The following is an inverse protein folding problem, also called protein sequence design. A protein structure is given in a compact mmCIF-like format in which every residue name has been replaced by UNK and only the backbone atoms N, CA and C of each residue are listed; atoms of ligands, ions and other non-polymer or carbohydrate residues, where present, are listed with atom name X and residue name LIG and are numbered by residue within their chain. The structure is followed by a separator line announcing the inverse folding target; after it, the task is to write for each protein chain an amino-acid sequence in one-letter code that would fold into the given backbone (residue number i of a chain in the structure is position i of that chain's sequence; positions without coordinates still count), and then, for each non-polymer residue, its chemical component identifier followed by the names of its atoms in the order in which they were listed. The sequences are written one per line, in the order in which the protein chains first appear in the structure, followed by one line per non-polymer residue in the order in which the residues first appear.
data_IF_186759562264
#
_entry.id   IF_186759562264
#
_cell.length_a   1.000
_cell.length_b   1.000
_cell.length_c   1.000
_cell.angle_alpha   90.00
_cell.angle_beta   90.00
_cell.angle_gamma   90.00
#
_symmetry.space_group_name_H-M   'P 1'
#
loop_
_entity.id
_entity.type
_entity.pdbx_description
1 polymer ?
#
# COMPACT_ATOMS: atom_id res chain seq x y z
N UNK A 1 -4.51 -21.89 6.38
CA UNK A 1 -4.49 -23.32 5.83
C UNK A 1 -6.18 -23.67 5.30
N UNK A 2 -6.56 -24.02 4.16
CA UNK A 2 -7.52 -24.63 3.42
C UNK A 2 -7.57 -26.15 3.19
N UNK A 3 -8.34 -26.93 4.10
CA UNK A 3 -8.24 -28.45 4.18
C UNK A 3 -8.57 -28.73 2.33
N UNK A 4 -7.38 -29.47 2.26
CA UNK A 4 -7.44 -29.81 0.62
C UNK A 4 -8.89 -30.79 0.40
N UNK A 5 -9.03 -31.40 1.41
CA UNK A 5 -10.67 -32.53 1.16
C UNK A 5 -11.88 -31.52 0.52
N UNK A 6 -11.96 -30.09 0.71
CA UNK A 6 -12.34 -29.00 0.17
C UNK A 6 -12.84 -28.56 -1.34
N UNK A 7 -11.34 -29.16 -1.42
CA UNK A 7 -10.48 -28.34 -2.83
C UNK A 7 -10.88 -29.58 -3.95
N UNK A 8 -11.61 -30.37 -3.54
CA UNK A 8 -12.11 -32.25 -4.62
C UNK A 8 -13.27 -31.60 -5.37
N UNK A 9 -12.90 -32.57 -6.72
CA UNK A 9 -14.49 -32.26 -7.49
C UNK A 9 -15.43 -32.33 -6.70
N UNK A 10 -16.39 -31.46 -7.13
CA UNK A 10 -17.83 -31.53 -6.42
C UNK A 10 -18.11 -30.57 -5.75
N UNK A 11 -17.11 -29.85 -4.96
CA UNK A 11 -17.04 -28.86 -3.71
C UNK A 11 -16.81 -27.68 -4.42
N UNK A 12 -15.78 -27.12 -3.74
CA UNK A 12 -15.34 -25.56 -4.67
C UNK A 12 -14.41 -25.48 -5.99
N UNK A 13 -14.95 -26.06 -6.73
CA UNK A 13 -15.04 -26.54 -8.10
C UNK A 13 -13.76 -24.99 -8.87
N UNK A 14 -14.20 -23.56 -8.97
CA UNK A 14 -13.68 -22.89 -9.27
C UNK A 14 -12.90 -21.85 -8.12
N UNK A 15 -11.72 -22.07 -8.38
CA UNK A 15 -10.83 -21.21 -7.83
C UNK A 15 -10.23 -19.48 -8.18
N UNK A 16 -10.72 -18.67 -7.72
CA UNK A 16 -10.55 -17.12 -8.21
C UNK A 16 -9.83 -16.85 -7.46
N UNK A 17 -8.29 -16.56 -7.86
CA UNK A 17 -7.18 -15.99 -7.00
C UNK A 17 -7.63 -14.56 -7.05
N UNK A 18 -7.29 -13.82 -5.63
CA UNK A 18 -7.46 -12.43 -5.72
C UNK A 18 -5.97 -12.02 -5.68
N UNK A 19 -5.56 -11.26 -6.47
CA UNK A 19 -4.39 -10.46 -6.08
C UNK A 19 -4.04 -9.02 -5.36
N UNK A 20 -3.05 -8.68 -5.43
CA UNK A 20 -2.69 -7.17 -4.76
C UNK A 20 -3.43 -6.11 -6.07
N UNK A 21 -3.85 -5.22 -5.39
CA UNK A 21 -3.56 -4.31 -6.84
C UNK A 21 -2.71 -3.77 -7.75
N UNK A 22 -2.78 -3.65 -9.06
CA UNK A 22 -1.55 -2.67 -9.54
C UNK A 22 -2.10 -1.12 -9.73
N UNK A 23 -1.20 -0.73 -10.26
CA UNK A 23 -1.37 0.94 -10.88
C UNK A 23 -2.40 0.89 -11.11
N UNK A 24 -2.80 0.49 -12.25
CA UNK A 24 -4.34 0.37 -12.78
C UNK A 24 -5.28 0.03 -11.77
N UNK A 25 -5.66 -1.06 -11.30
CA UNK A 25 -6.52 -1.55 -10.43
C UNK A 25 -6.60 -0.45 -9.55
N UNK A 26 -5.83 0.21 -8.67
CA UNK A 26 -5.40 1.08 -7.75
C UNK A 26 -5.90 2.28 -8.11
N UNK A 27 -6.00 2.61 -9.52
CA UNK A 27 -6.46 3.93 -10.07
C UNK A 27 -8.46 3.53 -9.90
N UNK A 28 -8.62 2.28 -9.95
CA UNK A 28 -10.14 1.91 -10.27
C UNK A 28 -10.49 1.96 -8.74
N UNK A 29 -9.80 1.77 -7.72
CA UNK A 29 -10.04 1.30 -6.88
C UNK A 29 -10.50 2.80 -5.57
N UNK A 30 -9.47 3.37 -5.93
CA UNK A 30 -9.23 5.36 -5.86
C UNK A 30 -10.75 5.53 -6.39
N UNK A 31 -10.99 5.31 -7.51
CA UNK A 31 -12.26 6.18 -8.06
C UNK A 31 -13.26 6.04 -6.86
N UNK A 32 -13.40 5.01 -6.52
CA UNK A 32 -14.66 4.63 -5.01
C UNK A 32 -14.91 5.17 -4.37
N UNK A 33 -13.54 5.47 -3.95
CA UNK A 33 -13.25 6.36 -2.45
C UNK A 33 -13.55 8.25 -2.64
N UNK A 34 -12.64 8.44 -4.09
CA UNK A 34 -12.71 9.66 -4.11
C UNK A 34 -14.16 10.28 -5.02
N UNK A 35 -14.97 10.16 -4.67
CA UNK A 35 -15.84 11.22 -5.73
C UNK A 35 -16.23 12.47 -5.87
N UNK A 36 -17.23 12.69 -6.93
CA UNK A 36 -17.35 14.16 -7.10
C UNK A 36 -17.89 14.35 -5.72
N UNK A 37 -18.71 14.23 -4.80
CA UNK A 37 -19.36 14.30 -3.96
C UNK A 37 -18.33 15.20 -2.77
N UNK A 38 -16.98 14.38 -2.94
CA UNK A 38 -16.71 15.15 -1.82
C UNK A 38 -16.14 16.54 -2.26
N UNK A 39 -15.97 17.16 -1.04
CA UNK A 39 -15.40 18.94 -1.26
C UNK A 39 -13.71 19.07 -1.43
N UNK A 40 -13.50 19.38 -2.74
CA UNK A 40 -12.14 19.52 -3.30
C UNK A 40 -12.06 21.17 -2.61
N UNK A 41 -10.67 21.51 -2.28
CA UNK A 41 -10.42 22.90 -2.26
C UNK A 41 -9.99 23.43 -3.37
N UNK A 42 -10.46 24.68 -3.23
CA UNK A 42 -10.57 26.06 -4.45
C UNK A 42 -9.69 25.85 -5.58
N UNK A 43 -8.22 26.02 -4.37
CA UNK A 43 -6.78 25.90 -5.20
C UNK A 43 -6.58 24.81 -6.57
N UNK A 44 -6.74 23.52 -5.72
CA UNK A 44 -6.77 22.64 -6.91
C UNK A 44 -7.72 22.41 -7.85
N UNK A 45 -8.96 23.20 -7.09
CA UNK A 45 -9.99 22.96 -9.00
C UNK A 45 -9.59 24.06 -9.44
N UNK A 46 -9.00 25.13 -9.20
CA UNK A 46 -9.03 26.29 -10.29
C UNK A 46 -7.49 26.14 -10.78
N UNK A 47 -6.57 24.84 -10.73
CA UNK A 47 -5.84 24.44 -11.95
C UNK A 47 -6.62 23.77 -13.31
N UNK A 48 -7.55 23.25 -13.00
CA UNK A 48 -8.80 22.07 -13.77
C UNK A 48 -10.09 23.61 -13.97
N UNK A 49 -9.75 24.58 -13.96
CA UNK A 49 -10.80 25.66 -14.61
C UNK A 49 -12.25 25.52 -13.85
N UNK A 50 -12.03 24.79 -12.85
CA UNK A 50 -13.51 24.28 -11.97
C UNK A 50 -14.27 23.33 -12.41
N UNK A 51 -13.42 22.16 -13.26
CA UNK A 51 -13.73 20.73 -14.01
C UNK A 51 -13.81 20.24 -12.38
N UNK A 52 -14.20 19.75 -11.49
CA UNK A 52 -14.10 18.53 -10.27
C UNK A 52 -14.09 17.30 -10.51
N UNK A 53 -14.29 17.00 -11.94
CA UNK A 53 -14.66 15.69 -12.36
C UNK A 53 -13.00 14.95 -12.82
N UNK A 54 -12.65 16.16 -13.82
CA UNK A 54 -10.73 15.93 -14.19
C UNK A 54 -10.16 16.09 -13.20
N UNK A 55 -10.68 17.07 -11.99
CA UNK A 55 -9.52 17.13 -11.15
C UNK A 55 -9.56 16.25 -10.42
N UNK A 56 -10.59 15.47 -9.96
CA UNK A 56 -10.61 14.48 -8.80
C UNK A 56 -9.70 13.22 -10.16
N UNK A 57 -10.18 12.98 -11.55
CA UNK A 57 -9.22 12.24 -11.82
C UNK A 57 -7.81 12.29 -11.87
N UNK A 58 -7.24 13.88 -12.01
CA UNK A 58 -5.68 14.23 -11.91
C UNK A 58 -5.29 13.91 -10.70
N UNK A 59 -6.32 14.18 -9.73
CA UNK A 59 -4.95 13.84 -8.19
C UNK A 59 -5.10 12.60 -7.69
N UNK A 60 -6.44 11.71 -8.34
CA UNK A 60 -6.25 9.84 -8.10
C UNK A 60 -4.85 9.71 -8.95
N UNK A 61 -4.38 9.99 -10.83
CA UNK A 61 -3.36 9.93 -11.25
C UNK A 61 -2.18 10.03 -10.50
N UNK A 62 -2.05 11.02 -9.42
CA UNK A 62 -0.65 11.62 -9.22
C UNK A 62 -0.49 10.81 -7.81
N UNK A 63 -1.61 10.34 -7.54
CA UNK A 63 -1.94 10.05 -6.32
C UNK A 63 -1.36 8.57 -6.08
N UNK A 64 -1.68 7.97 -7.36
CA UNK A 64 -1.24 6.43 -8.00
C UNK A 64 -0.01 6.54 -8.27
N UNK A 65 0.57 7.40 -9.07
CA UNK A 65 2.11 7.46 -9.61
C UNK A 65 2.81 7.64 -8.44
N UNK A 66 2.50 8.23 -7.08
CA UNK A 66 3.34 8.40 -6.22
C UNK A 66 3.55 7.44 -5.17
N UNK A 67 2.46 6.34 -5.14
CA UNK A 67 2.32 5.58 -4.53
C UNK A 67 3.15 4.39 -5.16
N UNK A 68 2.99 4.04 -6.62
CA UNK A 68 4.12 2.98 -7.30
C UNK A 68 5.11 3.14 -7.63
N UNK A 69 5.66 5.07 -7.13
CA UNK A 69 7.00 5.13 -7.82
C UNK A 69 8.31 3.92 -7.13
N UNK A 70 8.82 3.81 -7.61
CA UNK A 70 10.68 3.01 -7.33
C UNK A 70 11.52 3.80 -6.64
N UNK A 71 11.44 5.18 -5.83
CA UNK A 71 11.40 6.19 -5.05
C UNK A 71 12.28 5.52 -3.69
N UNK A 72 12.80 6.56 -3.32
CA UNK A 72 14.14 5.91 -2.01
C UNK A 72 12.83 6.10 -0.93
N UNK A 73 11.77 7.12 -1.11
CA UNK A 73 11.16 7.14 -0.13
C UNK A 73 9.86 5.76 -0.02
N UNK A 74 9.95 5.23 -0.90
CA UNK A 74 9.01 3.98 -1.09
C UNK A 74 9.51 2.80 -0.47
N UNK A 75 10.62 2.46 -0.40
CA UNK A 75 11.95 1.34 0.06
C UNK A 75 10.94 0.94 1.33
N UNK A 76 10.50 -0.47 1.13
CA UNK A 76 9.73 -0.89 1.87
C UNK A 76 10.63 -2.04 3.17
N UNK A 77 10.97 -3.17 2.49
CA UNK A 77 12.03 -4.41 2.77
C UNK A 77 12.93 -4.25 1.92
N UNK A 78 14.15 -4.81 2.81
CA UNK A 78 15.73 -5.62 1.79
C UNK A 78 15.34 -6.88 2.29
N UNK A 79 15.51 -7.76 1.39
CA UNK A 79 15.38 -9.48 1.38
C UNK A 79 16.64 -9.63 1.00
N UNK A 80 17.22 -9.99 1.87
CA UNK A 80 18.59 -11.32 1.39
C UNK A 80 18.31 -12.54 0.92
N UNK A 81 18.98 -13.42 -0.09
CA UNK A 81 18.85 -14.47 -0.16
C UNK A 81 20.20 -15.27 0.10
N UNK A 82 19.95 -16.88 0.47
CA UNK A 82 21.07 -17.61 1.09
C UNK A 82 21.73 -17.71 -0.27
N UNK A 83 22.58 -17.33 -1.03
CA UNK A 83 23.19 -16.93 -2.17
C UNK A 83 24.04 -15.72 -1.73
N UNK A 84 23.54 -14.84 -0.78
CA UNK A 84 24.18 -13.88 -0.74
C UNK A 84 23.50 -12.17 -1.41
N UNK A 85 22.51 -12.53 -2.32
CA UNK A 85 22.13 -11.75 -3.36
C UNK A 85 21.00 -10.45 -2.19
N UNK A 86 20.63 -9.06 -2.59
CA UNK A 86 20.13 -8.51 -1.79
C UNK A 86 19.22 -7.97 -2.72
N UNK A 87 17.76 -7.87 -2.59
CA UNK A 87 16.65 -7.45 -3.36
C UNK A 87 15.65 -6.16 -2.33
N UNK A 88 15.33 -5.06 -3.11
CA UNK A 88 15.12 -3.69 -2.12
C UNK A 88 13.79 -4.24 -2.78
N UNK A 89 12.46 -4.25 -2.02
CA UNK A 89 10.84 -4.27 -2.51
C UNK A 89 10.60 -2.99 -1.94
N UNK A 90 9.53 -1.96 -2.79
CA UNK A 90 8.63 -0.61 -2.51
C UNK A 90 7.63 -1.45 -2.00
N UNK A 91 6.46 -0.15 -1.65
CA UNK A 91 5.35 -0.33 -1.38
C UNK A 91 4.55 -0.84 -2.51
N UNK A 92 4.78 -0.18 -3.65
CA UNK A 92 4.02 -0.93 -4.90
C UNK A 92 3.76 -2.09 -4.68
N UNK A 93 4.57 -3.44 -4.39
CA UNK A 93 4.59 -4.62 -4.04
C UNK A 93 3.23 -5.54 -2.85
N UNK A 94 2.74 -4.22 -2.06
CA UNK A 94 2.54 -4.58 -0.62
C UNK A 94 1.29 -3.59 -0.49
N UNK A 95 0.95 -3.17 -1.90
CA UNK A 95 -0.79 -2.74 -1.85
C UNK A 95 -1.78 -3.49 -1.63
N UNK A 96 -2.70 -3.12 -0.91
CA UNK A 96 -4.32 -3.64 -0.90
C UNK A 96 -4.91 -2.27 -1.02
N UNK A 97 -6.24 -2.70 -1.46
CA UNK A 97 -7.45 -1.82 -1.19
C UNK A 97 -8.00 -1.96 0.03
N UNK A 98 -7.53 -2.37 1.46
CA UNK A 98 -7.70 -1.81 2.44
C UNK A 98 -6.72 -0.57 2.95
N UNK A 99 -5.47 -1.06 2.44
CA UNK A 99 -4.82 0.10 2.37
C UNK A 99 -5.09 1.60 1.99
N UNK A 100 -5.23 1.27 0.71
CA UNK A 100 -5.82 2.65 -0.35
C UNK A 100 -7.00 3.13 0.50
N UNK A 101 -8.61 2.38 0.63
CA UNK A 101 -9.28 3.19 1.80
C UNK A 101 -8.40 3.80 3.11
N UNK A 102 -7.49 3.52 3.97
CA UNK A 102 -7.01 3.87 5.38
C UNK A 102 -6.45 5.05 4.45
N UNK A 103 -5.20 5.22 3.61
CA UNK A 103 -4.86 6.65 2.62
C UNK A 103 -5.93 7.25 2.33
N UNK A 104 -7.29 7.22 2.14
CA UNK A 104 -8.45 8.45 1.71
C UNK A 104 -9.24 8.62 2.78
N UNK A 105 -9.19 7.96 4.00
CA UNK A 105 -10.08 8.08 5.16
C UNK A 105 -9.10 8.95 6.08
N UNK A 106 -7.60 8.88 5.82
CA UNK A 106 -6.44 9.64 6.34
C UNK A 106 -6.48 10.59 6.13
N UNK A 107 -6.41 10.81 4.33
CA UNK A 107 -6.49 12.53 3.83
C UNK A 107 -7.74 12.91 4.59
N UNK A 108 -8.99 12.61 4.54
CA UNK A 108 -10.04 13.17 4.45
C UNK A 108 -10.28 13.87 6.07
N UNK A 109 -9.37 13.09 7.37
CA UNK A 109 -9.36 13.51 8.51
C UNK A 109 -8.25 14.86 8.25
N UNK A 110 -6.98 14.47 7.80
CA UNK A 110 -5.84 15.83 7.47
C UNK A 110 -6.85 17.05 6.71
N UNK A 111 -7.70 16.67 5.81
CA UNK A 111 -8.68 17.74 5.46
C UNK A 111 -9.39 18.19 6.24
N UNK A 112 -10.23 17.36 7.15
CA UNK A 112 -10.48 18.32 8.14
C UNK A 112 -10.21 19.32 9.20
N UNK A 113 -8.76 18.73 9.69
CA UNK A 113 -7.98 19.72 10.44
C UNK A 113 -7.56 20.62 9.79
N UNK A 114 -7.01 20.65 8.61
CA UNK A 114 -6.72 21.88 7.61
C UNK A 114 -8.11 23.03 7.80
N UNK A 115 -9.21 22.64 7.51
CA UNK A 115 -10.81 23.29 7.70
C UNK A 115 -10.82 23.84 8.99
N UNK A 116 -9.92 23.07 10.37
CA UNK A 116 -9.98 24.14 11.61
C UNK A 116 -8.90 24.79 12.08
N UNK A 117 -8.12 24.42 11.20
CA UNK A 117 -7.15 25.66 11.63
C UNK A 117 -6.37 26.85 10.83
N UNK A 118 -7.72 26.45 9.65
CA UNK A 118 -7.33 27.79 8.38
C UNK A 118 -8.27 28.17 8.20
N UNK A 119 -9.44 27.73 8.30
CA UNK A 119 -11.04 28.27 7.77
C UNK A 119 -11.29 27.73 6.35
N UNK A 120 -10.57 27.26 5.89
CA UNK A 120 -10.87 26.93 4.06
C UNK A 120 -11.36 25.33 3.80
N UNK A 121 -11.89 25.50 3.30
CA UNK A 121 -12.65 23.66 3.44
C UNK A 121 -12.34 23.55 2.07
N UNK A 122 -12.33 21.87 2.24
CA UNK A 122 -12.04 21.03 0.62
C UNK A 122 -10.34 20.10 1.05
N UNK A 123 -10.66 18.82 0.52
CA UNK A 123 -9.67 18.22 0.14
C UNK A 123 -8.81 18.64 -0.95
N UNK A 124 -7.07 18.66 -0.64
CA UNK A 124 -6.24 18.89 -1.18
C UNK A 124 -5.24 18.00 -1.87
N UNK A 125 -5.04 18.31 -3.18
CA UNK A 125 -3.69 16.81 -3.34
C UNK A 125 -2.29 16.62 -2.28
N UNK A 126 -2.27 17.62 -1.35
CA UNK A 126 -1.24 17.77 -0.61
C UNK A 126 -1.63 16.36 0.65
N UNK A 127 -2.64 16.30 1.12
CA UNK A 127 -3.23 15.40 2.23
C UNK A 127 -3.43 13.90 1.79
N UNK A 128 -3.57 13.95 0.44
CA UNK A 128 -3.47 12.33 0.06
C UNK A 128 -2.14 12.41 0.24
N UNK A 129 -1.14 12.73 -0.80
CA UNK A 129 0.38 12.37 -0.70
C UNK A 129 0.79 12.38 0.71
N UNK A 130 0.78 13.56 1.42
CA UNK A 130 1.36 12.72 3.07
C UNK A 130 0.88 11.93 3.61
N UNK A 131 -0.97 11.66 3.61
CA UNK A 131 -1.67 10.05 3.79
C UNK A 131 -1.03 9.16 3.12
N UNK A 132 -0.04 9.24 1.89
CA UNK A 132 0.11 8.24 1.76
C UNK A 132 1.61 7.99 2.66
N UNK A 133 2.46 8.42 2.97
CA UNK A 133 3.75 8.56 3.47
C UNK A 133 3.52 8.22 5.16
N UNK A 134 2.44 8.85 6.15
CA UNK A 134 1.71 8.67 7.11
C UNK A 134 1.54 7.13 7.37
N UNK A 135 1.31 6.32 6.18
CA UNK A 135 0.28 5.54 6.44
C UNK A 135 1.05 4.20 5.97
N UNK A 136 2.44 4.64 5.07
CA UNK A 136 3.43 3.22 4.78
C UNK A 136 4.57 4.04 5.92
N UNK A 137 4.62 4.75 7.10
CA UNK A 137 5.30 4.94 8.38
C UNK A 137 4.36 3.67 9.46
N UNK A 138 3.28 3.71 9.29
CA UNK A 138 2.39 3.34 10.29
C UNK A 138 2.58 1.40 10.06
N UNK A 139 2.30 1.64 8.77
CA UNK A 139 3.14 -0.12 8.74
C UNK A 139 4.14 -0.55 8.44
N UNK A 140 5.35 0.03 8.31
CA UNK A 140 6.31 0.12 8.82
C UNK A 140 6.62 -0.05 10.01
N UNK A 141 5.97 -0.24 11.22
CA UNK A 141 6.13 -0.31 12.53
C UNK A 141 5.22 -1.65 13.05
N UNK A 142 4.19 -2.11 11.86
CA UNK A 142 3.25 -3.37 12.74
C UNK A 142 4.03 -4.81 11.99
N UNK A 143 4.54 -5.45 12.67
CA UNK A 143 4.93 -6.75 12.49
C UNK A 143 4.19 -7.84 11.72
N UNK A 144 2.81 -7.23 11.40
CA UNK A 144 1.80 -8.31 10.89
C UNK A 144 1.19 -7.57 9.60
N UNK A 145 2.01 -7.11 8.84
CA UNK A 145 1.29 -6.93 7.64
C UNK A 145 2.33 -8.25 6.57
N UNK A 146 3.17 -8.82 6.69
CA UNK A 146 3.93 -9.58 5.95
C UNK A 146 4.12 -11.04 6.38
N UNK A 147 2.87 -11.54 5.81
CA UNK A 147 2.87 -12.91 5.83
C UNK A 147 4.05 -13.75 5.07
N UNK A 148 4.47 -14.78 5.62
CA UNK A 148 5.90 -16.12 4.70
C UNK A 148 5.21 -16.24 3.55
N UNK A 149 3.74 -16.29 3.32
CA UNK A 149 3.34 -16.32 2.08
C UNK A 149 2.89 -15.90 1.07
N UNK A 150 3.20 -13.99 1.24
CA UNK A 150 3.57 -13.18 0.18
C UNK A 150 4.60 -13.15 -0.40
N UNK A 151 5.75 -13.25 0.65
CA UNK A 151 6.97 -13.64 0.14
C UNK A 151 7.32 -14.46 -1.02
N UNK A 152 6.59 -15.58 -0.93
CA UNK A 152 6.83 -17.23 -1.69
C UNK A 152 6.49 -16.41 -3.44
N UNK A 153 5.02 -15.49 -3.11
CA UNK A 153 4.48 -15.20 -4.27
C UNK A 153 5.24 -13.67 -4.96
N UNK A 154 5.63 -12.49 -4.35
CA UNK A 154 6.56 -12.05 -4.76
C UNK A 154 8.07 -11.88 -5.21
N UNK A 155 8.69 -13.02 -4.55
CA UNK A 155 10.18 -13.32 -5.24
C UNK A 155 9.89 -13.58 -6.61
N UNK A 156 9.31 -14.43 -7.14
CA UNK A 156 8.81 -14.79 -8.45
C UNK A 156 10.32 -15.40 -9.14
N UNK A 157 11.33 -15.36 -8.50
CA UNK A 157 12.73 -16.10 -8.25
C UNK A 157 12.24 -17.61 -7.40
N UNK A 158 11.32 -18.50 -8.24
CA UNK A 158 11.33 -20.10 -8.05
C UNK A 158 12.80 -20.82 -8.10
N UNK A 159 13.88 -20.34 -6.70
CA UNK A 159 14.57 -20.90 -6.90
C UNK A 159 15.61 -20.80 -5.31
N UNK A 160 15.58 -19.26 -4.72
CA UNK A 160 16.14 -19.33 -3.70
C UNK A 160 15.75 -18.81 -2.35
N UNK A 161 16.19 -19.39 -1.28
CA UNK A 161 15.67 -19.12 -0.31
C UNK A 161 15.99 -18.01 0.50
N UNK A 162 15.04 -17.14 1.17
CA UNK A 162 15.35 -16.37 1.83
C UNK A 162 15.69 -16.28 3.30
N UNK A 163 16.70 -15.90 3.25
CA UNK A 163 18.01 -15.77 5.10
C UNK A 163 17.54 -14.82 5.51
N UNK A 164 17.05 -13.79 5.77
CA UNK A 164 16.91 -12.61 6.24
C UNK A 164 16.55 -11.33 5.59
N UNK A 165 15.36 -10.44 6.55
CA UNK A 165 14.40 -9.62 5.92
C UNK A 165 14.71 -8.14 6.98
N UNK A 166 14.91 -7.16 6.36
CA UNK A 166 14.71 -6.14 6.84
C UNK A 166 13.94 -4.95 6.51
N UNK A 167 12.86 -4.10 7.34
CA UNK A 167 12.65 -3.06 7.40
C UNK A 167 13.31 -1.84 7.15
N UNK A 168 13.11 -1.14 5.56
CA UNK A 168 13.83 0.09 5.15
C UNK A 168 13.26 1.21 5.76
N UNK A 169 13.46 2.07 6.54
CA UNK A 169 12.95 3.05 7.35
C UNK A 169 13.49 4.73 6.00
N UNK A 170 12.95 5.32 5.93
CA UNK A 170 13.19 6.62 5.64
C UNK A 170 13.08 7.17 7.09
N UNK A 171 14.20 8.32 6.83
CA UNK A 171 15.14 8.75 8.12
C UNK A 171 14.00 10.06 8.42
N UNK A 172 12.66 10.27 7.95
CA UNK A 172 11.91 11.27 8.59
C UNK A 172 10.88 10.86 9.41
N UNK A 173 10.83 10.03 9.55
CA UNK A 173 9.92 9.46 10.81
C UNK A 173 10.66 8.80 11.67
N UNK A 174 10.19 8.64 12.87
CA UNK A 174 10.80 8.53 14.19
C UNK A 174 10.99 6.86 14.33
N UNK A 175 10.84 6.43 13.25
CA UNK A 175 10.66 4.72 13.36
C UNK A 175 11.96 4.06 13.29
N UNK A 176 12.90 3.64 13.46
CA UNK A 176 14.15 2.74 13.47
C UNK A 176 14.05 1.37 12.90
N UNK A 177 14.69 0.79 11.97
CA UNK A 177 15.03 -0.23 11.06
C UNK A 177 15.06 -1.36 12.23
N UNK A 178 14.22 -2.50 11.67
CA UNK A 178 13.49 -3.22 12.60
C UNK A 178 14.22 -4.78 11.32
N UNK A 179 14.82 -5.57 11.93
CA UNK A 179 15.17 -7.35 11.51
C UNK A 179 13.76 -7.75 11.87
N UNK A 180 13.13 -8.43 10.62
CA UNK A 180 12.14 -9.95 10.72
C UNK A 180 12.56 -10.54 10.76
N UNK A 181 13.04 -11.49 11.34
CA UNK A 181 13.53 -13.15 12.05
C UNK A 181 12.44 -14.12 10.94
N UNK A 182 13.15 -14.48 10.21
CA UNK A 182 12.40 -15.34 9.15
C UNK A 182 12.41 -17.06 10.25
N UNK A 183 12.40 -16.97 11.24
CA UNK A 183 12.28 -18.13 12.32
C UNK A 183 11.19 -18.81 11.90
N UNK A 184 11.56 -20.38 11.28
CA UNK A 184 10.76 -21.23 10.85
C UNK A 184 10.19 -21.48 11.63
N UNK A 185 8.65 -21.08 11.86
CA UNK A 185 7.70 -21.66 12.28
C UNK A 185 6.65 -22.27 11.48
N UNK A 186 7.71 -23.21 10.74
CA UNK A 186 7.21 -24.56 10.65
C UNK A 186 7.13 -25.47 11.79
N UNK A 187 6.03 -25.13 12.91
CA UNK A 187 5.88 -26.19 13.76
C UNK A 187 4.79 -26.99 13.36
N UNK A 188 5.52 -28.03 12.99
CA UNK A 188 5.07 -29.14 13.98
C UNK A 188 3.42 -29.42 14.00
N UNK A 189 2.61 -30.53 13.05
CA UNK A 189 1.44 -30.63 13.10
C UNK A 189 2.10 -32.14 12.97
N UNK A 190 1.58 -32.41 14.61
CA UNK A 190 1.99 -34.20 14.75
C UNK A 190 0.19 -34.24 15.01
#
# INVERSE_FOLDING_TARGET
MIDPAILRPGRLDVKIKIERPDAESAQDIFSKYLTEALPVHADDLAEFGGDRALTIKTMIEKVVDRMYAEIDDNRFLEVTYANGDKEVMYFKDFNSGAMIQNVVDRAKKNAIKSVLETGQPGLRIQHLLDSIVDEFAENEDLPNTTNPDDWARISGKKGERIVYIRTLVTGKSSSASRAIDTESNLGQYL
#
